data_IF_447983511573
#
_entry.id   IF_447983511573
#
_cell.length_a   1.000
_cell.length_b   1.000
_cell.length_c   1.000
_cell.angle_alpha   90.00
_cell.angle_beta   90.00
_cell.angle_gamma   90.00
#
_symmetry.space_group_name_H-M   'P 1'
#
loop_
_entity.id
_entity.type
_entity.pdbx_description
1 polymer ?
#
# COMPACT_ATOMS: atom_id res chain seq x y z
N UNK A 1 -29.52 -0.80 12.67
CA UNK A 1 -28.76 0.14 11.16
C UNK A 1 -28.62 -0.49 10.27
N UNK A 2 -29.44 -0.47 9.06
CA UNK A 2 -28.65 -1.66 7.95
C UNK A 2 -27.47 -1.95 7.73
N UNK A 3 -26.72 -2.61 7.68
CA UNK A 3 -25.31 -2.45 7.07
C UNK A 3 -24.40 -1.96 6.09
N UNK A 4 -25.61 -1.53 5.14
CA UNK A 4 -24.83 -0.60 3.79
C UNK A 4 -24.89 1.12 4.32
N UNK A 5 -25.26 1.67 5.18
CA UNK A 5 -24.96 2.61 6.02
C UNK A 5 -23.69 2.50 6.94
N UNK A 6 -23.61 1.73 7.59
CA UNK A 6 -22.41 1.18 8.12
C UNK A 6 -20.98 1.30 7.69
N UNK A 7 -21.48 0.33 5.85
CA UNK A 7 -19.91 0.63 5.06
C UNK A 7 -19.80 2.04 4.58
N UNK A 8 -21.05 3.13 4.92
CA UNK A 8 -20.54 4.82 4.18
C UNK A 8 -20.50 5.37 5.14
N UNK A 9 -20.23 5.31 6.19
CA UNK A 9 -19.85 5.41 7.93
C UNK A 9 -18.28 5.16 8.27
N UNK A 10 -18.21 3.63 7.59
CA UNK A 10 -16.47 3.37 7.63
C UNK A 10 -15.37 4.10 6.69
N UNK A 11 -15.99 4.16 5.46
CA UNK A 11 -15.88 4.95 4.59
C UNK A 11 -15.17 6.54 4.81
N UNK A 12 -16.15 7.08 5.29
CA UNK A 12 -16.38 8.61 6.06
C UNK A 12 -14.94 8.54 6.87
N UNK A 13 -15.27 7.71 7.90
CA UNK A 13 -13.95 7.50 9.60
C UNK A 13 -12.38 7.37 8.65
N UNK A 14 -12.51 6.64 7.69
CA UNK A 14 -11.18 6.38 6.76
C UNK A 14 -10.85 7.92 5.84
N UNK A 15 -11.78 8.66 5.20
CA UNK A 15 -11.49 10.01 4.58
C UNK A 15 -11.03 10.40 5.65
N UNK A 16 -11.72 10.62 6.95
CA UNK A 16 -11.47 11.97 8.03
C UNK A 16 -10.41 11.80 8.73
N UNK A 17 -9.71 10.58 8.72
CA UNK A 17 -9.13 10.07 9.51
C UNK A 17 -9.44 10.30 11.07
N UNK A 18 -10.74 10.17 11.30
CA UNK A 18 -11.40 10.57 12.82
C UNK A 18 -10.99 9.36 13.62
N UNK A 19 -11.23 8.30 13.19
CA UNK A 19 -10.79 6.55 14.14
C UNK A 19 -9.00 6.64 14.62
N UNK A 20 -8.65 6.79 15.23
CA UNK A 20 -7.09 6.27 15.86
C UNK A 20 -7.00 4.76 15.83
N UNK A 21 -6.45 4.10 14.92
CA UNK A 21 -5.68 2.70 14.74
C UNK A 21 -5.22 2.33 16.62
N UNK A 22 -6.19 1.76 16.55
CA UNK A 22 -5.82 0.42 18.23
C UNK A 22 -6.73 0.97 19.33
N UNK A 23 -7.23 2.27 18.50
CA UNK A 23 -8.10 2.73 19.86
C UNK A 23 -9.88 1.94 19.98
N UNK A 24 -9.91 1.48 19.27
CA UNK A 24 -11.07 0.53 19.27
C UNK A 24 -11.44 -0.27 18.19
N UNK A 25 -12.95 -0.73 18.04
CA UNK A 25 -13.49 -1.72 17.46
C UNK A 25 -14.43 -0.98 15.74
N UNK A 26 -14.45 -2.27 14.86
CA UNK A 26 -15.17 -1.48 14.23
C UNK A 26 -16.78 -0.83 14.01
N UNK A 27 -17.01 -1.26 15.59
CA UNK A 27 -18.91 -0.46 15.65
C UNK A 27 -18.27 1.55 16.56
N UNK A 28 -16.93 1.16 16.80
CA UNK A 28 -16.31 2.38 17.26
C UNK A 28 -16.01 3.26 16.34
N UNK A 29 -15.14 2.97 15.17
CA UNK A 29 -14.74 3.60 14.05
C UNK A 29 -16.03 3.63 13.12
N UNK A 30 -17.22 3.02 13.05
CA UNK A 30 -18.61 3.44 12.32
C UNK A 30 -19.27 4.55 13.11
N UNK A 31 -19.14 4.74 14.78
CA UNK A 31 -19.78 5.45 15.34
C UNK A 31 -19.05 7.14 15.15
N UNK A 32 -17.18 7.02 14.88
CA UNK A 32 -16.87 8.24 14.62
C UNK A 32 -17.44 8.58 12.56
N UNK A 33 -17.59 8.21 12.43
CA UNK A 33 -17.98 8.56 10.76
C UNK A 33 -19.32 8.74 10.97
N UNK A 34 -20.20 8.41 11.58
CA UNK A 34 -21.23 8.81 11.81
C UNK A 34 -21.45 9.79 12.44
N UNK A 35 -20.49 10.41 13.79
CA UNK A 35 -20.23 11.84 14.13
C UNK A 35 -19.75 13.07 12.99
N UNK A 36 -18.95 12.20 12.57
CA UNK A 36 -18.60 13.15 10.95
C UNK A 36 -19.59 13.54 9.66
N UNK A 37 -20.64 12.58 9.70
CA UNK A 37 -21.32 13.34 9.03
C UNK A 37 -22.77 14.00 9.96
N UNK A 38 -23.00 13.99 10.75
CA UNK A 38 -23.45 14.06 11.72
C UNK A 38 -22.91 15.87 11.68
N UNK A 39 -21.81 16.25 11.89
CA UNK A 39 -21.48 17.18 12.43
C UNK A 39 -20.71 18.05 10.75
N UNK A 40 -21.05 17.36 9.28
CA UNK A 40 -20.48 17.96 8.05
C UNK A 40 -19.26 18.11 8.21
N UNK A 41 -18.27 17.32 9.02
CA UNK A 41 -16.70 17.71 9.25
C UNK A 41 -15.86 17.26 7.92
N UNK A 42 -15.52 18.54 7.41
CA UNK A 42 -14.18 18.50 5.64
C UNK A 42 -12.53 18.48 6.81
N UNK A 43 -12.29 18.35 5.86
CA UNK A 43 -10.19 18.20 6.21
C UNK A 43 -10.21 19.97 5.94
N UNK A 44 -9.70 20.14 6.81
CA UNK A 44 -8.55 21.61 7.08
C UNK A 44 -7.49 21.73 6.21
N UNK A 45 -7.86 22.23 5.13
CA UNK A 45 -6.72 21.68 3.72
C UNK A 45 -6.19 23.35 3.69
N UNK A 46 -4.95 23.54 3.32
CA UNK A 46 -4.28 24.63 3.13
C UNK A 46 -3.54 24.59 1.57
N UNK A 47 -4.62 24.98 0.85
CA UNK A 47 -4.22 24.78 -0.83
C UNK A 47 -3.26 25.62 -1.23
N UNK A 48 -2.13 26.14 -0.60
CA UNK A 48 -1.42 27.05 -1.07
C UNK A 48 -0.27 25.98 -1.03
N UNK A 49 -0.11 25.33 0.03
CA UNK A 49 0.69 23.72 -0.03
C UNK A 49 0.78 22.87 -1.13
N UNK A 50 1.60 22.17 -1.27
CA UNK A 50 1.38 21.01 -2.78
C UNK A 50 0.36 19.48 -2.26
N UNK A 51 1.40 19.30 -0.75
CA UNK A 51 0.94 18.06 -0.28
C UNK A 51 -0.90 18.00 0.19
N UNK A 52 -1.36 19.03 0.96
CA UNK A 52 -2.56 19.57 1.06
C UNK A 52 -3.61 19.59 0.05
N UNK A 53 -3.18 20.11 -1.18
CA UNK A 53 -3.32 19.90 -2.51
C UNK A 53 -3.89 18.37 -3.35
N UNK A 54 -3.37 17.42 -2.88
CA UNK A 54 -3.56 16.10 -2.68
C UNK A 54 -4.56 15.40 -2.58
N UNK A 55 -4.99 16.05 -1.19
CA UNK A 55 -6.22 15.25 -0.39
C UNK A 55 -7.56 16.11 -0.47
N UNK A 56 -7.36 17.50 -1.54
CA UNK A 56 -8.81 18.24 -1.76
C UNK A 56 -9.53 17.12 -2.09
N UNK A 57 -9.20 15.78 -3.22
CA UNK A 57 -10.33 14.97 -3.62
C UNK A 57 -11.53 14.57 -2.35
N UNK A 58 -10.58 14.43 -1.43
CA UNK A 58 -11.09 13.62 0.19
C UNK A 58 -12.52 14.53 0.52
N UNK A 59 -12.09 15.81 0.51
CA UNK A 59 -13.17 16.78 1.13
C UNK A 59 -14.31 16.67 -0.34
N UNK A 60 -14.21 16.46 -1.67
CA UNK A 60 -14.95 16.23 -2.32
C UNK A 60 -15.95 15.08 -2.66
N UNK A 61 -15.15 13.93 -2.12
CA UNK A 61 -15.62 12.48 -1.54
C UNK A 61 -16.47 12.57 -0.38
N UNK A 62 -16.50 13.06 0.65
CA UNK A 62 -17.39 13.47 2.02
C UNK A 62 -18.43 14.26 1.29
N UNK A 63 -18.17 15.16 0.73
CA UNK A 63 -19.08 16.24 0.26
C UNK A 63 -20.57 15.50 -0.49
N UNK A 64 -19.77 15.05 -1.36
CA UNK A 64 -20.73 13.87 -2.03
C UNK A 64 -21.39 12.96 -1.39
N UNK A 65 -21.14 12.03 -0.29
CA UNK A 65 -21.40 11.18 0.17
C UNK A 65 -22.07 11.68 1.37
N UNK A 66 -21.57 12.92 2.09
CA UNK A 66 -23.13 13.17 2.84
C UNK A 66 -24.46 13.99 2.09
N UNK A 67 -23.81 14.42 0.98
CA UNK A 67 -26.03 14.39 0.10
C UNK A 67 -25.97 13.69 -0.47
N UNK A 68 -25.75 12.87 -0.58
CA UNK A 68 -26.04 11.06 -0.48
C UNK A 68 -27.10 10.46 0.28
N UNK A 69 -26.46 10.60 1.65
CA UNK A 69 -26.46 10.47 3.05
C UNK A 69 -27.97 11.06 3.06
N UNK A 70 -28.07 12.59 2.90
CA UNK A 70 -29.46 13.19 3.12
C UNK A 70 -30.50 12.84 2.30
N UNK A 71 -30.27 12.39 1.32
CA UNK A 71 -30.97 12.06 0.47
C UNK A 71 -31.58 10.88 0.90
N UNK A 72 -30.65 9.66 0.80
CA UNK A 72 -31.16 8.47 1.89
C UNK A 72 -31.97 8.37 2.43
N UNK A 73 -31.48 9.23 3.65
CA UNK A 73 -32.62 9.78 4.63
C UNK A 73 -33.53 10.61 4.70
N UNK A 74 -33.81 11.12 3.47
CA UNK A 74 -34.76 12.21 2.87
C UNK A 74 -34.84 13.70 4.38
N UNK A 75 -34.01 13.92 4.30
CA UNK A 75 -33.46 15.16 5.75
C UNK A 75 -32.98 16.48 5.04
N UNK A 76 -33.13 17.44 5.33
CA UNK A 76 -32.38 18.49 5.42
C UNK A 76 -31.12 18.26 5.60
N UNK A 77 -29.87 19.43 5.11
CA UNK A 77 -28.40 19.19 5.68
C UNK A 77 -28.37 19.84 6.78
N UNK A 78 -28.81 19.31 7.51
CA UNK A 78 -28.78 20.06 9.45
C UNK A 78 -28.45 19.19 10.05
N UNK A 79 -27.44 19.63 10.92
CA UNK A 79 -26.98 18.96 12.18
C UNK A 79 -27.96 17.80 13.20
N UNK A 80 -28.99 18.73 13.56
CA UNK A 80 -29.89 18.51 14.53
C UNK A 80 -31.48 16.94 13.26
N UNK A 81 -31.18 17.47 11.84
CA UNK A 81 -32.13 16.68 10.84
C UNK A 81 -31.09 15.20 11.27
N UNK A 82 -29.81 14.99 11.04
CA UNK A 82 -28.72 14.13 10.54
C UNK A 82 -28.68 13.42 11.94
N UNK A 83 -28.44 13.93 13.34
CA UNK A 83 -28.37 13.16 14.34
C UNK A 83 -29.60 12.38 14.38
N UNK A 84 -31.08 13.29 14.04
CA UNK A 84 -32.31 12.62 14.38
C UNK A 84 -32.50 11.12 13.15
N UNK A 85 -31.50 11.33 12.13
CA UNK A 85 -31.49 10.67 10.97
C UNK A 85 -30.91 8.96 11.27
N UNK A 86 -29.82 9.48 11.79
CA UNK A 86 -29.02 8.11 12.01
C UNK A 86 -29.10 7.55 13.76
N UNK A 87 -30.08 7.73 14.16
CA UNK A 87 -30.36 7.54 15.79
C UNK A 87 -31.01 5.78 15.20
N UNK A 88 -30.27 4.87 16.10
CA UNK A 88 -31.35 3.56 15.67
C UNK A 88 -32.82 3.18 16.41
N UNK A 89 -33.48 4.28 16.99
CA UNK A 89 -34.76 4.24 17.54
C UNK A 89 -35.52 4.75 16.01
N UNK A 90 -34.69 5.56 15.56
CA UNK A 90 -35.32 6.54 14.42
C UNK A 90 -36.13 5.57 13.56
N UNK A 91 -37.49 5.46 13.05
CA UNK A 91 -38.00 5.18 12.36
C UNK A 91 -38.46 5.90 11.23
N UNK A 92 -37.40 6.54 10.57
CA UNK A 92 -37.54 7.89 9.55
C UNK A 92 -37.68 7.11 8.33
N UNK A 93 -38.35 7.72 7.54
CA UNK A 93 -38.44 7.36 6.16
C UNK A 93 -36.85 7.21 4.97
N UNK A 94 -37.38 5.88 4.17
CA UNK A 94 -35.82 5.18 4.10
C UNK A 94 -36.36 5.37 2.16
N UNK A 95 -35.61 5.67 1.17
CA UNK A 95 -35.56 5.50 -0.15
C UNK A 95 -35.39 4.11 -0.16
N UNK A 96 -36.13 2.75 -0.24
CA UNK A 96 -35.72 1.31 -0.29
C UNK A 96 -35.10 0.92 -2.17
N UNK A 97 -35.70 2.18 -2.52
CA UNK A 97 -34.98 1.96 -3.76
C UNK A 97 -33.60 3.07 -4.53
N UNK A 98 -32.78 3.37 -3.14
CA UNK A 98 -31.11 4.48 -2.99
C UNK A 98 -30.80 3.73 -4.05
N UNK A 99 -30.18 4.67 -4.90
CA UNK A 99 -29.03 3.98 -5.71
C UNK A 99 -27.88 4.95 -5.06
N UNK A 100 -26.73 4.66 -4.81
CA UNK A 100 -25.40 5.46 -4.61
C UNK A 100 -24.83 5.59 -5.77
N UNK A 101 -24.42 6.75 -6.06
CA UNK A 101 -23.60 6.51 -7.63
C UNK A 101 -22.14 7.36 -6.47
N UNK A 102 -21.68 7.35 -5.51
CA UNK A 102 -20.50 7.47 -4.72
C UNK A 102 -19.64 5.63 -4.74
N UNK A 103 -18.70 5.33 -5.51
CA UNK A 103 -18.02 4.16 -4.86
C UNK A 103 -17.42 4.37 -4.14
N UNK A 104 -17.71 3.76 -2.68
CA UNK A 104 -17.26 2.96 -1.24
C UNK A 104 -15.81 1.88 -2.07
N UNK A 105 -14.55 2.61 -1.67
CA UNK A 105 -13.51 1.47 -2.00
C UNK A 105 -13.30 0.92 0.13
N UNK A 106 -13.23 -0.22 -0.14
CA UNK A 106 -12.71 -0.99 1.21
C UNK A 106 -11.46 -1.79 0.58
N UNK A 107 -10.28 -1.11 1.23
CA UNK A 107 -8.94 -2.08 1.08
C UNK A 107 -8.58 -2.98 2.09
N UNK A 108 -8.01 -3.76 1.98
CA UNK A 108 -7.12 -5.03 2.57
C UNK A 108 -5.87 -3.99 3.45
N UNK A 109 -5.94 -4.13 5.04
CA UNK A 109 -4.69 -3.23 5.77
C UNK A 109 -3.80 -4.60 5.23
N UNK A 110 -2.67 -3.80 4.52
CA UNK A 110 -1.88 -4.72 4.03
C UNK A 110 -1.82 -5.97 3.67
N UNK A 111 -2.84 -6.38 2.19
CA UNK A 111 -3.39 -7.58 2.19
C UNK A 111 -1.61 -8.38 1.74
N UNK A 112 -0.86 -8.16 1.91
CA UNK A 112 0.51 -9.06 1.77
C UNK A 112 0.55 -9.96 2.98
N UNK A 113 0.70 -8.96 3.98
CA UNK A 113 1.04 -9.71 5.50
C UNK A 113 -0.20 -10.15 5.92
N UNK A 114 -1.27 -10.64 5.61
CA UNK A 114 -2.26 -11.07 5.79
C UNK A 114 -2.22 -12.16 5.26
N UNK A 115 -1.52 -12.29 3.82
CA UNK A 115 -1.36 -14.05 3.15
C UNK A 115 -0.07 -14.48 3.93
N UNK A 116 0.74 -13.94 4.21
CA UNK A 116 1.91 -14.31 4.69
C UNK A 116 1.72 -14.70 6.13
N UNK A 117 0.46 -13.91 6.98
CA UNK A 117 0.10 -14.33 8.12
C UNK A 117 -0.41 -15.60 8.20
N UNK A 118 -1.05 -15.86 7.02
CA UNK A 118 -2.18 -16.91 6.98
C UNK A 118 -0.97 -18.17 6.65
N UNK A 119 0.06 -17.71 5.62
CA UNK A 119 0.79 -19.16 5.06
C UNK A 119 1.63 -19.74 6.14
N UNK A 120 2.02 -18.68 7.32
CA UNK A 120 2.98 -19.40 8.25
C UNK A 120 2.14 -19.36 9.77
N UNK A 121 0.74 -18.68 9.49
CA UNK A 121 0.19 -19.39 10.88
C UNK A 121 0.53 -18.21 11.83
N UNK A 122 1.16 -17.06 11.52
CA UNK A 122 1.41 -16.15 12.63
C UNK A 122 0.73 -15.21 13.25
N UNK A 123 -0.07 -15.66 14.09
CA UNK A 123 -0.83 -14.86 15.11
C UNK A 123 -0.77 -13.66 14.87
N UNK A 124 0.39 -13.04 15.50
CA UNK A 124 0.64 -11.41 15.42
C UNK A 124 0.25 -10.57 13.90
N UNK A 125 0.98 -11.14 12.87
CA UNK A 125 0.40 -10.70 11.24
C UNK A 125 -1.13 -10.78 11.58
N UNK A 126 -2.11 -11.98 11.75
CA UNK A 126 -3.20 -11.89 11.52
C UNK A 126 -3.71 -10.86 12.33
N UNK A 127 -3.37 -10.51 13.57
CA UNK A 127 -3.97 -9.70 14.51
C UNK A 127 -3.77 -8.19 14.12
N UNK A 128 -2.56 -8.25 13.65
CA UNK A 128 -2.10 -6.53 13.21
C UNK A 128 -2.87 -6.15 12.08
N UNK A 129 -3.31 -6.64 11.23
CA UNK A 129 -3.33 -6.96 9.76
C UNK A 129 -5.08 -6.98 9.49
N UNK A 130 -5.74 -7.44 11.30
CA UNK A 130 -7.01 -7.39 11.05
C UNK A 130 -7.51 -8.59 10.62
N UNK A 131 -7.13 -9.19 10.25
CA UNK A 131 -8.19 -10.65 9.93
C UNK A 131 -8.43 -11.49 11.46
N UNK A 132 -8.41 -11.21 12.06
CA UNK A 132 -8.49 -11.74 13.44
C UNK A 132 -8.37 -10.06 14.42
N UNK A 133 -9.42 -10.75 15.53
CA UNK A 133 -9.22 -9.71 16.92
C UNK A 133 -10.64 -8.87 16.65
N UNK A 134 -10.82 -8.16 17.38
CA UNK A 134 -11.55 -6.87 17.42
C UNK A 134 -11.56 -5.69 17.23
N UNK A 135 -10.47 -5.17 17.71
CA UNK A 135 -9.63 -4.17 17.83
C UNK A 135 -8.68 -3.87 16.26
N UNK A 136 -9.49 -2.89 15.81
CA UNK A 136 -8.86 -2.15 14.94
C UNK A 136 -7.53 -2.05 14.63
N UNK A 137 -6.33 -2.53 14.34
CA UNK A 137 -5.10 -2.19 14.24
C UNK A 137 -4.67 -1.78 12.63
N UNK A 138 -3.71 -0.92 12.80
CA UNK A 138 -2.64 -0.03 12.06
C UNK A 138 -1.27 -1.06 11.73
N UNK A 139 -1.55 -1.94 10.68
CA UNK A 139 0.01 -2.82 10.57
C UNK A 139 1.07 -2.39 10.20
N UNK A 140 1.40 -0.60 10.12
CA UNK A 140 2.35 -0.20 10.20
C UNK A 140 2.61 1.07 10.98
N UNK A 141 1.88 0.29 12.03
CA UNK A 141 2.36 0.87 13.35
C UNK A 141 3.45 0.39 14.12
N UNK A 142 4.48 0.88 14.62
CA UNK A 142 5.94 0.72 15.68
C UNK A 142 5.99 1.36 16.62
N UNK A 143 6.20 1.01 18.30
CA UNK A 143 6.67 2.54 18.83
C UNK A 143 7.86 2.67 18.55
N UNK A 144 7.82 4.03 19.00
CA UNK A 144 8.99 4.90 18.78
C UNK A 144 9.47 5.16 17.18
N UNK A 145 9.06 4.72 16.04
CA UNK A 145 8.97 4.73 14.47
C UNK A 145 7.54 5.62 14.05
N UNK A 146 7.76 6.35 13.26
CA UNK A 146 6.94 6.91 12.88
C UNK A 146 6.01 6.02 11.78
N UNK A 147 4.48 5.99 11.30
CA UNK A 147 4.05 4.90 10.67
C UNK A 147 5.01 4.98 9.08
N UNK A 148 5.28 6.61 8.93
CA UNK A 148 5.65 6.68 7.06
C UNK A 148 6.66 5.75 7.25
N UNK A 149 7.92 5.85 7.86
CA UNK A 149 9.33 5.48 7.97
C UNK A 149 9.15 3.62 8.07
N UNK A 150 8.11 3.29 8.69
CA UNK A 150 7.74 2.17 9.04
C UNK A 150 7.41 1.37 7.14
N UNK A 151 6.30 2.24 6.45
CA UNK A 151 5.90 1.64 5.59
C UNK A 151 6.68 1.57 4.73
N UNK A 152 7.18 2.68 4.46
CA UNK A 152 8.22 2.98 3.44
C UNK A 152 9.36 2.13 3.26
N UNK A 153 9.80 1.60 4.46
CA UNK A 153 10.82 1.10 4.70
C UNK A 153 10.65 -0.69 3.96
N UNK A 154 9.40 -1.35 4.76
CA UNK A 154 8.99 -2.73 5.12
C UNK A 154 8.25 -2.75 3.83
N UNK A 155 7.56 -2.09 3.50
CA UNK A 155 6.92 -2.70 2.04
C UNK A 155 7.76 -2.99 0.87
N UNK A 156 8.57 -1.95 0.52
CA UNK A 156 9.50 -2.53 -0.53
C UNK A 156 10.19 -4.11 -0.26
N UNK A 157 10.86 -4.14 0.49
CA UNK A 157 11.59 -5.15 1.55
C UNK A 157 11.09 -6.11 1.67
N UNK A 158 9.53 -6.44 1.92
CA UNK A 158 8.70 -7.48 2.27
C UNK A 158 8.02 -7.81 0.55
N UNK A 159 7.96 -6.81 -0.18
CA UNK A 159 7.94 -7.17 -1.90
C UNK A 159 8.52 -7.67 -2.48
N UNK A 160 10.40 -7.56 -1.49
CA UNK A 160 11.28 -8.60 -2.82
C UNK A 160 12.77 -7.67 -3.06
N UNK A 161 12.72 -6.70 -1.63
CA UNK A 161 13.75 -5.80 -2.38
C UNK A 161 14.78 -5.97 -1.18
N UNK A 162 16.20 -6.04 -1.47
CA UNK A 162 17.17 -6.30 -0.71
C UNK A 162 17.83 -4.97 -0.09
N UNK A 163 17.95 -4.01 -0.65
CA UNK A 163 18.09 -2.56 0.31
C UNK A 163 17.62 -2.38 1.63
N UNK A 164 18.67 -1.82 2.49
CA UNK A 164 18.58 -1.51 3.43
C UNK A 164 17.76 -0.03 3.87
N UNK A 165 17.27 -0.35 5.50
CA UNK A 165 15.99 0.49 5.59
C UNK A 165 16.66 2.12 5.35
N UNK A 166 17.77 2.51 5.77
CA UNK A 166 18.43 3.36 5.51
C UNK A 166 18.38 4.56 3.95
N UNK A 167 18.96 2.84 3.14
CA UNK A 167 18.67 3.71 1.86
C UNK A 167 17.48 4.19 1.40
N UNK A 168 16.76 3.45 1.69
CA UNK A 168 14.66 3.32 1.40
C UNK A 168 14.68 5.12 1.75
N UNK A 169 14.91 5.21 2.63
CA UNK A 169 14.24 6.35 3.69
C UNK A 169 15.51 7.98 3.18
N UNK A 170 16.51 7.22 2.88
CA UNK A 170 17.40 8.72 2.72
C UNK A 170 16.93 8.86 0.85
N UNK A 171 16.56 7.57 0.13
CA UNK A 171 15.82 8.06 -1.62
C UNK A 171 14.01 8.56 -1.05
N UNK A 172 13.32 8.68 -0.13
CA UNK A 172 12.13 9.42 0.42
C UNK A 172 12.61 10.68 0.71
N UNK A 173 13.79 11.16 0.74
CA UNK A 173 14.02 11.98 2.12
C UNK A 173 13.49 12.32 3.64
N UNK A 174 13.20 11.00 3.89
CA UNK A 174 12.70 10.99 5.28
C UNK A 174 14.04 10.60 6.15
N UNK A 175 14.33 11.95 7.31
CA UNK A 175 15.16 12.36 8.42
C UNK A 175 15.40 10.81 9.24
N UNK A 176 16.39 10.08 9.31
CA UNK A 176 16.65 9.19 10.47
C UNK A 176 17.46 9.06 11.16
N UNK A 177 17.99 8.51 12.21
CA UNK A 177 18.69 8.59 13.67
C UNK A 177 19.46 6.91 13.06
N UNK A 178 20.24 7.01 13.86
CA UNK A 178 21.38 5.34 14.31
C UNK A 178 19.78 4.74 14.74
N UNK A 179 19.40 4.83 16.08
CA UNK A 179 18.66 4.60 16.93
C UNK A 179 17.23 3.72 16.50
N UNK A 180 16.74 5.08 15.23
CA UNK A 180 15.75 4.51 14.11
C UNK A 180 16.48 2.88 13.28
N UNK A 181 17.57 3.19 12.55
CA UNK A 181 18.03 2.17 12.04
C UNK A 181 17.78 0.65 12.84
N UNK A 182 18.06 0.75 14.39
CA UNK A 182 18.71 -0.24 14.92
C UNK A 182 17.20 -0.49 15.89
N UNK A 183 15.78 -0.19 15.99
CA UNK A 183 15.01 -0.18 15.91
C UNK A 183 13.88 -1.08 15.01
N UNK A 184 14.30 -0.57 13.58
CA UNK A 184 14.04 -1.12 12.39
C UNK A 184 14.44 -2.40 12.31
N UNK A 185 15.83 -2.83 12.51
CA UNK A 185 16.78 -4.34 12.27
C UNK A 185 16.08 -5.45 13.59
N UNK A 186 15.82 -4.56 14.58
CA UNK A 186 15.21 -5.17 15.67
C UNK A 186 13.63 -5.66 15.30
N UNK A 187 12.99 -5.30 14.92
CA UNK A 187 11.70 -5.50 14.59
C UNK A 187 12.05 -6.67 13.48
N UNK A 188 12.66 -6.23 12.33
CA UNK A 188 12.79 -7.57 11.38
C UNK A 188 13.47 -8.15 11.62
N UNK A 189 14.04 -8.27 13.01
CA UNK A 189 14.72 -10.09 13.67
C UNK A 189 14.08 -10.68 14.17
N UNK A 190 13.06 -9.75 15.17
CA UNK A 190 12.53 -10.59 16.34
C UNK A 190 11.02 -10.51 16.30
N UNK A 191 10.75 -9.82 15.77
CA UNK A 191 9.07 -8.66 15.31
C UNK A 191 8.74 -9.78 14.41
N UNK A 192 7.36 -9.14 14.22
CA UNK A 192 6.33 -9.99 13.21
C UNK A 192 6.71 -10.01 11.52
N UNK A 193 7.07 -8.69 11.12
CA UNK A 193 7.70 -8.16 10.12
C UNK A 193 9.20 -9.42 9.85
N UNK A 194 9.88 -9.83 10.80
CA UNK A 194 10.70 -10.80 10.38
C UNK A 194 10.47 -12.03 10.05
N UNK A 195 9.28 -12.32 10.36
CA UNK A 195 8.84 -13.87 9.83
C UNK A 195 8.18 -13.60 8.84
N UNK A 196 7.54 -12.49 8.04
CA UNK A 196 7.37 -12.00 6.34
C UNK A 196 8.26 -12.01 6.06
N UNK A 197 9.59 -11.21 6.56
CA UNK A 197 10.85 -11.35 5.59
C UNK A 197 11.82 -12.66 5.29
N UNK A 198 11.52 -13.58 6.32
CA UNK A 198 11.92 -14.61 6.27
C UNK A 198 11.27 -15.50 5.04
N UNK A 199 10.03 -15.36 5.24
CA UNK A 199 8.97 -15.84 3.92
C UNK A 199 9.20 -15.88 2.51
N UNK A 200 9.88 -14.17 2.69
CA UNK A 200 10.01 -13.84 1.23
C UNK A 200 11.18 -14.46 0.56
N UNK A 201 12.07 -14.61 1.73
CA UNK A 201 13.53 -14.96 1.75
C UNK A 201 13.69 -16.34 1.10
N UNK A 202 12.72 -17.23 1.64
CA UNK A 202 12.76 -18.86 1.60
C UNK A 202 12.03 -18.54 -0.06
N UNK A 203 11.00 -17.59 -0.35
CA UNK A 203 10.16 -17.93 -1.45
C UNK A 203 11.30 -17.31 -2.61
N UNK A 204 11.88 -16.33 -2.72
CA UNK A 204 13.03 -16.32 -3.78
C UNK A 204 14.43 -17.06 -3.48
N UNK A 205 14.59 -17.69 -2.68
CA UNK A 205 16.24 -18.91 -2.78
C UNK A 205 15.41 -20.40 -3.50
N UNK A 206 13.92 -20.17 -3.24
CA UNK A 206 13.59 -21.67 -3.80
C UNK A 206 13.12 -21.41 -5.23
N UNK A 207 12.51 -19.96 -5.46
CA UNK A 207 12.18 -20.14 -7.45
C UNK A 207 13.32 -20.06 -8.51
N UNK A 208 12.54 -20.80 -9.26
CA UNK A 208 13.88 -20.99 -10.52
C UNK A 208 13.18 -20.58 -11.70
N UNK A 209 12.64 -19.21 -11.85
CA UNK A 209 12.50 -18.41 -12.90
C UNK A 209 12.93 -18.65 -14.33
N UNK A 210 12.33 -18.83 -15.36
CA UNK A 210 12.55 -19.04 -16.83
C UNK A 210 12.67 -17.38 -17.41
N UNK A 211 13.24 -17.15 -18.73
CA UNK A 211 12.83 -15.66 -19.26
C UNK A 211 11.62 -15.69 -19.61
N UNK A 212 10.77 -16.77 -20.16
CA UNK A 212 9.19 -17.00 -20.03
C UNK A 212 8.72 -18.25 -19.51
N UNK A 213 7.75 -17.95 -18.55
CA UNK A 213 7.12 -19.37 -18.05
C UNK A 213 5.64 -18.88 -18.19
N UNK A 214 4.47 -20.24 -18.24
CA UNK A 214 3.51 -20.09 -17.56
C UNK A 214 3.31 -20.69 -16.14
N UNK A 215 2.34 -19.47 -15.67
CA UNK A 215 2.31 -20.03 -13.90
C UNK A 215 0.76 -19.87 -13.96
N UNK A 216 0.35 -21.11 -12.65
CA UNK A 216 -0.83 -21.54 -12.41
C UNK A 216 -1.30 -21.07 -11.02
N UNK A 217 -1.91 -19.80 -11.10
CA UNK A 217 -2.62 -19.95 -9.67
C UNK A 217 -4.18 -19.53 -9.73
N UNK A 218 -4.90 -19.98 -8.62
CA UNK A 218 -6.47 -20.33 -8.22
C UNK A 218 -7.06 -21.06 -9.76
N UNK A 219 -6.49 -21.59 -10.23
CA UNK A 219 -7.03 -22.43 -11.10
C UNK A 219 -6.66 -21.77 -12.70
N UNK A 220 -6.12 -20.30 -13.14
CA UNK A 220 -5.79 -19.37 -13.78
C UNK A 220 -4.37 -20.05 -14.59
N UNK A 221 -4.38 -19.89 -15.85
CA UNK A 221 -3.14 -19.92 -16.06
C UNK A 221 -2.77 -18.38 -17.18
N UNK A 222 -1.78 -17.87 -16.95
CA UNK A 222 -1.24 -16.60 -17.21
C UNK A 222 0.55 -16.98 -17.79
N UNK A 223 0.93 -16.29 -18.49
CA UNK A 223 2.43 -16.12 -18.94
C UNK A 223 2.98 -15.13 -18.66
N UNK A 224 4.31 -15.34 -18.08
CA UNK A 224 5.13 -14.21 -17.65
C UNK A 224 6.09 -14.25 -17.86
N UNK A 225 6.84 -13.18 -18.51
CA UNK A 225 8.48 -13.09 -19.22
C UNK A 225 9.13 -11.85 -18.58
N UNK A 226 10.40 -11.93 -18.38
CA UNK A 226 11.11 -11.22 -17.63
C UNK A 226 11.50 -9.82 -18.54
N UNK A 227 11.45 -9.23 -18.28
CA UNK A 227 11.34 -7.42 -18.37
C UNK A 227 12.67 -6.66 -17.92
N UNK A 228 13.42 -7.69 -17.10
CA UNK A 228 15.12 -7.07 -17.29
C UNK A 228 15.79 -7.55 -17.67
N UNK A 229 17.11 -6.96 -18.10
CA UNK A 229 18.19 -7.54 -18.74
C UNK A 229 19.34 -6.89 -17.83
N UNK A 230 20.14 -8.01 -18.39
CA UNK A 230 21.86 -7.27 -18.24
C UNK A 230 22.39 -7.51 -19.06
N UNK A 231 24.11 -6.82 -19.31
CA UNK A 231 24.62 -6.82 -20.12
C UNK A 231 25.91 -7.97 -20.09
N UNK A 232 26.01 -8.93 -20.70
CA UNK A 232 26.85 -10.24 -20.58
C UNK A 232 28.39 -9.98 -21.76
N UNK A 233 29.31 -10.22 -21.58
CA UNK A 233 30.16 -10.53 -22.29
C UNK A 233 30.15 -9.25 -23.19
N UNK A 234 31.45 -8.59 -22.86
CA UNK A 234 31.99 -7.19 -22.93
C UNK A 234 33.44 -7.70 -24.12
N UNK A 235 33.13 -8.17 -25.28
CA UNK A 235 34.55 -8.51 -26.34
C UNK A 235 34.97 -6.79 -26.94
N UNK A 236 35.59 -6.13 -26.30
CA UNK A 236 36.38 -4.49 -26.75
C UNK A 236 37.36 -5.66 -28.00
N UNK A 237 36.69 -4.71 -28.97
CA UNK A 237 37.55 -4.50 -30.56
C UNK A 237 38.33 -3.36 -30.49
N UNK A 238 39.67 -3.41 -30.46
CA UNK A 238 40.20 -1.92 -31.25
C UNK A 238 40.35 -2.45 -32.71
N UNK A 239 40.08 -0.74 -33.59
CA UNK A 239 40.46 -0.54 -35.05
C UNK A 239 41.47 0.29 -34.57
N UNK A 240 42.09 0.12 -35.62
CA UNK A 240 43.12 1.42 -36.00
C UNK A 240 42.80 1.98 -37.40
N UNK A 241 42.12 2.89 -37.42
CA UNK A 241 42.37 4.21 -38.29
C UNK A 241 42.93 4.59 -38.26
N UNK A 242 42.95 4.80 -39.88
CA UNK A 242 44.31 5.84 -40.28
C UNK A 242 43.62 7.70 -40.64
N UNK A 243 44.14 8.69 -39.83
CA UNK A 243 43.18 9.87 -39.75
C UNK A 243 43.96 10.99 -41.03
N UNK A 244 43.21 11.01 -42.04
CA UNK A 244 44.22 11.88 -42.84
C UNK A 244 44.46 13.18 -42.95
N UNK A 245 43.06 13.68 -42.02
CA UNK A 245 43.89 15.11 -41.20
C UNK A 245 45.08 15.23 -40.53
N UNK A 246 45.04 14.40 -39.38
CA UNK A 246 46.30 14.48 -38.06
C UNK A 246 47.49 13.53 -38.59
N UNK A 247 47.79 12.66 -39.93
CA UNK A 247 48.25 12.10 -40.71
C UNK A 247 48.98 10.98 -39.75
N UNK A 248 47.77 9.82 -38.22
CA UNK A 248 48.42 9.69 -37.76
C UNK A 248 47.09 8.16 -37.31
N UNK A 249 47.82 7.10 -36.93
CA UNK A 249 46.78 6.22 -36.62
C UNK A 249 45.88 6.58 -35.13
N UNK A 250 44.69 6.58 -35.11
CA UNK A 250 44.12 6.78 -34.24
C UNK A 250 43.54 5.10 -33.79
N UNK A 251 43.15 5.02 -32.50
CA UNK A 251 42.64 3.79 -32.27
C UNK A 251 41.32 4.28 -31.62
N UNK A 252 40.16 2.95 -32.29
CA UNK A 252 39.05 3.58 -32.10
C UNK A 252 38.51 2.08 -30.86
N UNK A 253 38.04 2.26 -29.62
CA UNK A 253 37.70 0.99 -29.13
C UNK A 253 36.25 0.47 -29.28
N UNK A 254 35.99 0.18 -29.26
CA UNK A 254 34.56 -0.74 -29.97
C UNK A 254 34.10 -2.13 -28.96
N UNK A 255 33.11 -2.22 -27.92
CA UNK A 255 33.10 -2.79 -27.25
C UNK A 255 31.62 -3.30 -27.50
N UNK A 256 31.25 -4.75 -27.99
CA UNK A 256 30.12 -5.53 -28.13
C UNK A 256 29.52 -5.92 -26.66
N UNK A 257 28.20 -5.70 -26.54
CA UNK A 257 27.97 -6.22 -25.28
C UNK A 257 26.41 -6.66 -26.09
N UNK A 258 26.17 -8.40 -25.14
CA UNK A 258 25.05 -9.19 -25.24
C UNK A 258 24.03 -8.60 -24.09
N UNK A 259 22.71 -8.27 -24.46
CA UNK A 259 21.61 -8.60 -23.54
C UNK A 259 21.27 -9.62 -23.30
N UNK A 260 20.94 -9.98 -21.98
CA UNK A 260 20.27 -11.26 -21.56
C UNK A 260 19.52 -11.01 -20.09
N UNK A 261 18.29 -11.83 -20.11
CA UNK A 261 17.23 -11.13 -19.38
C UNK A 261 17.90 -11.56 -18.09
N UNK A 262 17.45 -10.67 -17.26
CA UNK A 262 17.89 -10.90 -15.98
C UNK A 262 17.54 -11.45 -14.59
N UNK A 263 17.54 -12.89 -15.01
CA UNK A 263 16.82 -13.95 -13.80
C UNK A 263 16.95 -13.76 -12.14
N UNK A 264 17.88 -13.42 -11.75
CA UNK A 264 17.89 -12.85 -10.59
C UNK A 264 17.65 -11.47 -10.26
N UNK A 265 17.05 -10.61 -10.98
CA UNK A 265 16.24 -9.34 -10.21
C UNK A 265 15.08 -10.14 -10.60
N UNK A 266 14.85 -11.17 -11.08
CA UNK A 266 13.22 -11.60 -11.73
C UNK A 266 12.64 -12.44 -10.51
N UNK A 267 13.51 -12.93 -9.90
CA UNK A 267 13.42 -13.87 -9.00
C UNK A 267 12.33 -13.09 -7.76
N UNK A 268 13.26 -11.94 -7.85
CA UNK A 268 12.50 -10.88 -6.50
C UNK A 268 11.04 -10.46 -6.59
N UNK A 269 10.29 -10.48 -8.35
CA UNK A 269 8.80 -10.60 -8.37
C UNK A 269 8.60 -11.51 -7.85
N UNK A 270 8.53 -12.80 -7.63
CA UNK A 270 8.12 -14.11 -7.19
C UNK A 270 6.97 -13.74 -5.77
N UNK A 271 7.69 -13.23 -5.34
CA UNK A 271 7.03 -12.88 -3.84
C UNK A 271 6.04 -12.00 -4.27
N UNK A 272 5.55 -11.31 -4.96
CA UNK A 272 4.17 -10.09 -5.26
C UNK A 272 3.31 -11.39 -6.24
N UNK A 273 3.24 -12.38 -6.56
CA UNK A 273 2.52 -13.30 -7.35
C UNK A 273 1.78 -14.12 -6.32
N UNK A 274 2.13 -14.13 -4.72
CA UNK A 274 1.16 -14.26 -4.05
C UNK A 274 0.11 -13.67 -3.64
N UNK A 275 0.33 -12.36 -4.12
CA UNK A 275 -1.21 -11.33 -4.03
C UNK A 275 -1.87 -11.10 -5.45
N UNK A 276 -1.45 -11.66 -6.18
CA UNK A 276 -2.07 -11.83 -7.78
C UNK A 276 -2.66 -12.83 -8.37
#
# INVERSE_FOLDING_TARGET
>A
MLAECNAVFLFIAELTGSFQPGSGTEQDKIECGKQDYIRNFQLDLNLHDEDDRKDMHENVWLSRLYRELDTYFNVPSDKTARALAVDPESNRYRYSTFQWQVPIELDASASMLQYEGLLTGDKRLLEMTNVIGDTLQDPWKLEGMSRQMLKKAATPMLYGSSQACHELWQDNNIPYTTDDIALYNKEMAEGPFGVANLLKEFIINNAAPKSEMEVHIWGEKFKISCNRFRNVGEQTKAYKIWDTLDERYNIILHTDTKRVPDLEQFKRYFMTLLIF
#
